data_IF_504966139485
#
_entry.id   IF_504966139485
#
_cell.length_a   1.000
_cell.length_b   1.000
_cell.length_c   1.000
_cell.angle_alpha   90.00
_cell.angle_beta   90.00
_cell.angle_gamma   90.00
#
_symmetry.space_group_name_H-M   'P 1'
#
loop_
_entity.id
_entity.type
_entity.pdbx_description
1 polymer ?
#
# COMPACT_ATOMS: atom_id res chain seq x y z
N UNK A 1 47.98 24.27 -35.36
CA UNK A 1 47.00 23.72 -34.82
C UNK A 1 46.71 23.24 -33.49
N UNK A 2 46.68 23.83 -32.14
CA UNK A 2 47.49 23.77 -30.76
C UNK A 2 45.69 23.26 -30.30
N UNK A 3 45.64 21.85 -30.08
CA UNK A 3 44.63 21.46 -29.54
C UNK A 3 44.26 21.89 -27.61
N UNK A 4 43.43 22.78 -28.07
CA UNK A 4 42.93 23.23 -26.41
C UNK A 4 42.34 21.55 -25.31
N UNK A 5 42.83 21.11 -24.97
CA UNK A 5 42.21 20.32 -23.82
C UNK A 5 41.14 21.16 -22.85
N UNK A 6 40.31 21.42 -22.90
CA UNK A 6 39.10 21.97 -22.17
C UNK A 6 39.29 21.17 -20.63
N UNK A 7 39.56 22.28 -19.48
CA UNK A 7 39.37 21.69 -18.36
C UNK A 7 38.50 20.98 -17.39
N UNK A 8 37.55 20.85 -18.36
CA UNK A 8 35.99 20.26 -18.14
C UNK A 8 36.35 18.74 -18.17
N UNK A 9 37.12 18.44 -19.40
CA UNK A 9 37.32 16.97 -19.22
C UNK A 9 37.85 16.16 -18.67
N UNK A 10 38.60 16.75 -17.87
CA UNK A 10 39.94 16.28 -16.82
C UNK A 10 38.98 16.02 -15.61
N UNK A 11 38.32 16.96 -15.45
CA UNK A 11 37.39 17.15 -14.01
C UNK A 11 36.76 16.07 -14.05
N UNK A 12 35.98 15.59 -15.35
CA UNK A 12 34.83 13.88 -15.16
C UNK A 12 35.75 13.17 -15.74
N UNK A 13 36.82 12.73 -15.80
CA UNK A 13 37.90 11.66 -15.87
C UNK A 13 38.63 11.39 -14.46
N UNK A 14 38.66 12.29 -13.40
CA UNK A 14 39.23 12.36 -12.06
C UNK A 14 38.12 11.85 -11.33
N UNK A 15 36.80 12.67 -11.68
CA UNK A 15 35.63 12.15 -10.76
C UNK A 15 35.31 10.27 -10.74
N UNK A 16 35.38 9.87 -12.18
CA UNK A 16 34.65 8.47 -12.14
C UNK A 16 36.17 7.65 -11.87
N UNK A 17 37.67 8.16 -11.52
CA UNK A 17 38.46 7.03 -10.94
C UNK A 17 38.59 7.17 -9.53
N UNK A 18 37.92 8.16 -8.65
CA UNK A 18 37.92 8.22 -6.99
C UNK A 18 37.31 7.31 -6.39
N UNK A 19 36.00 6.99 -8.01
CA UNK A 19 35.06 5.92 -6.84
C UNK A 19 35.74 4.38 -6.98
N UNK A 20 37.04 4.14 -7.14
CA UNK A 20 37.39 3.30 -7.74
C UNK A 20 38.05 2.13 -6.60
N UNK A 21 38.55 2.71 -5.13
CA UNK A 21 39.35 2.25 -4.21
C UNK A 21 38.58 2.18 -2.91
N UNK A 22 37.46 2.46 -2.74
CA UNK A 22 36.69 1.78 -1.57
C UNK A 22 36.73 0.61 -1.57
N UNK A 23 37.63 -0.41 -0.68
CA UNK A 23 37.35 -2.09 -0.01
C UNK A 23 36.05 -1.68 0.74
N UNK A 24 34.94 -1.33 0.70
CA UNK A 24 33.80 -2.14 1.43
C UNK A 24 33.66 -3.36 1.97
N UNK A 25 33.83 -3.98 3.07
CA UNK A 25 32.98 -5.25 3.51
C UNK A 25 31.46 -4.87 3.40
N UNK A 26 31.31 -5.22 2.32
CA UNK A 26 29.96 -4.66 1.86
C UNK A 26 29.28 -5.98 2.86
N UNK A 27 28.46 -6.21 4.19
CA UNK A 27 27.00 -6.49 4.76
C UNK A 27 26.50 -6.15 4.31
N UNK A 28 25.58 -6.88 3.35
CA UNK A 28 24.26 -6.73 2.69
C UNK A 28 23.34 -7.62 3.39
N UNK A 29 22.20 -7.17 3.97
CA UNK A 29 21.36 -8.43 3.75
C UNK A 29 20.22 -8.10 2.54
N UNK A 30 20.14 -9.47 2.26
CA UNK A 30 18.93 -9.86 0.82
C UNK A 30 18.02 -10.62 1.45
N UNK A 31 17.01 -10.49 1.19
CA UNK A 31 15.45 -11.22 1.21
C UNK A 31 14.74 -11.60 -0.32
N UNK A 32 14.75 -12.69 -0.35
CA UNK A 32 13.58 -12.89 -1.64
C UNK A 32 12.24 -13.06 -0.21
N UNK A 33 11.33 -12.66 -0.90
CA UNK A 33 10.35 -13.03 0.17
C UNK A 33 8.98 -13.11 -0.82
N UNK A 34 7.81 -13.11 -0.52
CA UNK A 34 6.64 -13.23 -1.11
C UNK A 34 5.59 -13.43 -0.45
N UNK A 35 4.14 -13.40 -1.07
CA UNK A 35 2.84 -13.96 -0.42
C UNK A 35 1.87 -14.83 -2.03
N UNK A 36 1.62 -15.52 -1.63
CA UNK A 36 0.48 -16.59 -2.11
C UNK A 36 -0.58 -16.02 -1.71
N UNK A 37 -2.01 -15.44 -2.46
CA UNK A 37 -3.19 -15.65 -1.20
C UNK A 37 -4.05 -15.57 -2.55
N UNK A 38 -4.84 -16.29 -2.30
CA UNK A 38 -5.80 -17.10 -3.28
C UNK A 38 -7.06 -17.47 -2.60
N UNK A 39 -8.25 -17.25 -3.05
CA UNK A 39 -9.65 -18.02 -2.31
C UNK A 39 -10.37 -18.18 -3.63
N UNK A 40 -11.32 -19.15 -3.49
CA UNK A 40 -11.91 -19.74 -3.84
C UNK A 40 -13.71 -18.65 -3.18
N UNK A 41 -14.40 -18.12 -4.57
CA UNK A 41 -15.74 -17.43 -4.15
C UNK A 41 -16.63 -17.83 -4.73
N UNK A 42 -17.41 -18.34 -4.15
CA UNK A 42 -18.77 -18.06 -4.83
C UNK A 42 -19.39 -16.76 -4.74
N UNK A 43 -19.69 -15.98 -5.89
CA UNK A 43 -20.29 -14.40 -6.76
C UNK A 43 -21.86 -14.26 -7.01
N UNK A 44 -22.57 -13.79 -6.57
CA UNK A 44 -23.76 -13.69 -6.79
C UNK A 44 -23.95 -12.03 -7.28
N UNK A 45 -24.31 -11.85 -8.39
CA UNK A 45 -23.97 -10.30 -8.95
C UNK A 45 -25.68 -10.42 -8.81
N UNK A 46 -26.64 -10.79 -8.32
CA UNK A 46 -27.82 -10.27 -8.02
C UNK A 46 -29.13 -10.91 -9.48
N UNK A 47 -27.76 -11.12 -10.79
CA UNK A 47 -28.62 -11.97 -11.81
C UNK A 47 -27.97 -13.34 -12.16
N UNK A 48 -26.95 -13.18 -11.52
CA UNK A 48 -26.55 -15.03 -11.84
C UNK A 48 -25.88 -15.43 -10.70
N UNK A 49 -25.18 -16.59 -10.73
CA UNK A 49 -24.46 -17.26 -9.30
C UNK A 49 -22.96 -17.69 -10.54
N UNK A 50 -21.87 -17.51 -9.55
CA UNK A 50 -20.92 -18.62 -10.56
C UNK A 50 -19.89 -18.67 -9.15
N UNK A 51 -18.90 -19.53 -9.34
CA UNK A 51 -17.88 -19.94 -8.54
C UNK A 51 -16.59 -19.38 -9.48
N UNK A 52 -15.56 -19.00 -8.28
CA UNK A 52 -14.55 -18.26 -9.37
C UNK A 52 -12.94 -18.65 -8.35
N UNK A 53 -12.06 -18.99 -8.62
CA UNK A 53 -10.51 -18.78 -8.16
C UNK A 53 -10.46 -17.47 -7.98
N UNK A 54 -10.11 -16.57 -6.95
CA UNK A 54 -9.40 -15.48 -7.06
C UNK A 54 -8.45 -14.96 -6.45
N UNK A 55 -7.34 -14.24 -7.54
CA UNK A 55 -6.42 -13.54 -6.94
C UNK A 55 -6.34 -12.54 -5.79
N UNK A 56 -5.91 -12.53 -4.71
CA UNK A 56 -5.65 -11.97 -4.19
C UNK A 56 -4.44 -10.50 -3.60
N UNK A 57 -3.65 -10.26 -4.36
CA UNK A 57 -2.91 -9.67 -4.82
C UNK A 57 -1.34 -10.70 -4.18
N UNK A 58 -1.46 -11.53 -4.94
CA UNK A 58 -0.02 -13.02 -4.60
C UNK A 58 1.11 -11.93 -5.29
N UNK A 59 2.35 -12.35 -4.97
CA UNK A 59 3.45 -11.06 -5.01
C UNK A 59 4.71 -12.11 -5.19
N UNK A 60 5.66 -11.56 -5.66
CA UNK A 60 6.95 -11.86 -5.31
C UNK A 60 7.91 -10.94 -5.03
N UNK A 61 9.09 -10.77 -4.31
CA UNK A 61 9.94 -10.05 -4.19
C UNK A 61 11.16 -10.02 -3.92
N UNK A 62 11.99 -9.06 -4.22
CA UNK A 62 13.18 -9.04 -3.48
C UNK A 62 13.86 -7.62 -2.98
N UNK A 63 14.14 -7.81 -1.85
CA UNK A 63 14.73 -6.48 -1.11
C UNK A 63 16.29 -6.80 -0.93
N UNK A 64 16.91 -5.40 -0.50
CA UNK A 64 18.50 -5.62 0.15
C UNK A 64 18.90 -4.62 1.04
N UNK A 65 19.13 -4.78 1.68
CA UNK A 65 19.87 -3.41 2.55
C UNK A 65 21.72 -3.76 2.80
N UNK A 66 21.56 -2.61 2.17
CA UNK A 66 23.25 -2.56 2.47
C UNK A 66 23.80 -1.21 3.34
N UNK A 67 24.57 -1.77 4.57
CA UNK A 67 25.19 -0.83 4.83
C UNK A 67 26.18 -0.48 4.72
N UNK A 68 26.54 1.05 4.54
CA UNK A 68 27.20 2.23 3.54
C UNK A 68 28.56 2.67 4.78
N UNK A 69 27.70 3.07 5.90
CA UNK A 69 28.30 3.40 7.45
C UNK A 69 27.52 2.96 8.47
N UNK A 70 28.15 3.44 9.43
CA UNK A 70 27.20 2.94 10.86
C UNK A 70 25.39 3.81 10.81
N UNK A 71 25.65 5.00 10.24
CA UNK A 71 24.57 5.67 9.79
C UNK A 71 23.86 5.55 8.68
N UNK A 72 24.34 5.11 7.77
CA UNK A 72 23.80 5.10 6.20
C UNK A 72 23.81 4.01 5.77
N UNK A 73 22.62 3.53 5.25
CA UNK A 73 22.28 2.09 4.32
C UNK A 73 21.54 2.41 2.98
N UNK A 74 21.99 2.31 1.88
CA UNK A 74 21.55 2.08 0.94
C UNK A 74 20.42 0.79 0.76
N UNK A 75 19.10 1.36 0.04
CA UNK A 75 17.98 0.41 0.08
C UNK A 75 17.81 -0.17 -1.55
N UNK A 76 17.13 -1.42 -1.93
CA UNK A 76 16.51 -1.90 -3.35
C UNK A 76 15.28 -2.28 -2.41
N UNK A 77 14.17 -2.51 -2.92
CA UNK A 77 13.50 -3.22 -3.48
C UNK A 77 13.07 -3.25 -4.61
N UNK A 78 12.81 -4.62 -5.15
CA UNK A 78 11.88 -4.83 -6.57
C UNK A 78 10.58 -5.91 -6.37
N UNK A 79 9.43 -5.49 -6.47
CA UNK A 79 8.17 -6.24 -6.09
C UNK A 79 7.24 -6.45 -7.65
N UNK A 80 6.69 -7.44 -7.03
CA UNK A 80 5.74 -7.83 -8.73
C UNK A 80 4.74 -8.68 -7.89
N UNK A 81 3.47 -8.03 -8.64
CA UNK A 81 1.93 -9.08 -8.60
C UNK A 81 2.20 -10.24 -9.52
N UNK A 82 1.86 -11.22 -9.08
CA UNK A 82 1.74 -12.44 -9.79
C UNK A 82 -0.02 -12.91 -9.85
N UNK A 83 -0.39 -13.82 -10.59
CA UNK A 83 -1.31 -14.09 -10.42
C UNK A 83 -1.68 -16.00 -10.70
N UNK A 84 -1.74 -16.40 -9.80
CA UNK A 84 -1.23 -18.11 -9.97
C UNK A 84 -2.60 -18.45 -9.96
N UNK A 85 -3.85 -17.96 -10.44
CA UNK A 85 -5.05 -18.25 -11.01
C UNK A 85 -4.98 -19.13 -12.47
N UNK A 86 -4.62 -17.69 -13.66
CA UNK A 86 -4.51 -17.78 -15.26
C UNK A 86 -3.07 -17.18 -15.35
N UNK A 87 -1.86 -16.86 -14.29
CA UNK A 87 -1.09 -16.56 -15.04
C UNK A 87 -0.42 -15.13 -15.44
N UNK A 88 -1.57 -14.45 -15.48
CA UNK A 88 -1.41 -12.41 -15.81
C UNK A 88 -2.31 -11.40 -14.60
N UNK A 89 -1.22 -11.22 -14.19
CA UNK A 89 -1.26 -9.75 -13.36
C UNK A 89 -1.58 -8.74 -13.74
N UNK A 90 -1.41 -8.53 -15.32
CA UNK A 90 -1.93 -7.05 -15.26
C UNK A 90 -2.13 -7.10 -16.69
N UNK A 91 -3.70 -7.23 -17.29
CA UNK A 91 -4.03 -8.17 -18.65
C UNK A 91 -3.03 -8.92 -19.72
N UNK A 92 -2.39 -8.77 -20.06
CA UNK A 92 -1.31 -10.36 -20.66
C UNK A 92 -0.58 -9.98 -20.58
N UNK A 93 0.13 -9.28 -19.48
CA UNK A 93 1.53 -9.41 -19.07
C UNK A 93 1.37 -9.94 -17.35
N UNK A 94 2.59 -11.25 -17.20
CA UNK A 94 2.61 -12.06 -16.20
C UNK A 94 2.68 -11.35 -14.96
N UNK A 95 3.47 -10.42 -14.86
CA UNK A 95 3.98 -9.84 -13.84
C UNK A 95 3.05 -8.05 -13.56
N UNK A 96 2.80 -7.79 -13.09
CA UNK A 96 2.38 -5.79 -12.65
C UNK A 96 3.09 -5.53 -11.04
N UNK A 97 3.99 -4.62 -11.77
CA UNK A 97 5.06 -3.78 -11.05
C UNK A 97 4.33 -3.34 -9.81
N UNK A 98 5.02 -3.37 -8.74
CA UNK A 98 4.23 -2.91 -7.05
C UNK A 98 5.69 -1.87 -6.70
N UNK A 99 5.65 -2.18 -5.35
CA UNK A 99 6.30 -1.26 -4.49
C UNK A 99 8.04 -1.66 -5.20
N UNK A 100 8.34 -0.89 -5.98
CA UNK A 100 9.82 -0.86 -6.58
C UNK A 100 10.73 0.44 -6.72
N UNK A 101 11.66 0.52 -5.86
CA UNK A 101 12.34 0.97 -5.69
C UNK A 101 14.07 1.32 -5.07
N UNK A 102 14.62 2.24 -5.21
CA UNK A 102 15.89 2.64 -4.63
C UNK A 102 15.81 4.10 -3.54
N UNK A 103 16.91 3.36 -2.52
CA UNK A 103 16.76 4.90 -1.31
C UNK A 103 18.20 4.58 -0.34
N UNK A 104 18.21 5.57 0.59
CA UNK A 104 18.66 5.71 1.65
C UNK A 104 18.26 5.88 2.89
N UNK A 105 18.55 5.59 3.50
CA UNK A 105 18.56 5.42 5.45
C UNK A 105 19.15 5.41 6.36
N UNK A 106 18.88 6.79 7.50
CA UNK A 106 19.60 6.73 8.69
C UNK A 106 18.97 7.00 9.55
N UNK A 107 19.77 8.12 10.51
CA UNK A 107 19.37 8.72 11.60
C UNK A 107 18.54 10.54 11.25
N UNK A 108 18.26 10.59 10.15
CA UNK A 108 17.37 11.34 8.59
C UNK A 108 16.46 10.64 8.52
N UNK A 109 15.94 9.83 8.77
CA UNK A 109 14.78 9.07 7.85
C UNK A 109 15.15 7.84 6.49
N UNK A 110 14.10 8.32 5.99
CA UNK A 110 14.61 7.43 4.54
C UNK A 110 14.36 8.42 3.10
N UNK A 111 15.30 8.22 2.20
CA UNK A 111 14.99 8.54 1.12
C UNK A 111 14.38 7.83 0.05
N UNK A 112 13.43 7.67 -0.84
CA UNK A 112 13.55 6.84 -2.01
C UNK A 112 12.99 7.69 -3.28
N UNK A 113 13.31 6.39 -4.60
CA UNK A 113 12.89 7.41 -5.45
C UNK A 113 12.46 5.92 -5.93
N UNK A 114 11.27 6.01 -7.47
CA UNK A 114 10.81 4.84 -8.20
C UNK A 114 9.16 4.62 -8.02
N UNK A 115 9.01 3.10 -7.44
CA UNK A 115 6.94 3.14 -7.84
C UNK A 115 6.90 2.30 -6.51
N UNK A 116 6.18 3.54 -5.49
CA UNK A 116 5.32 3.25 -4.24
C UNK A 116 4.13 3.36 -4.11
N UNK A 117 3.37 2.62 -2.95
CA UNK A 117 2.10 3.28 -2.52
C UNK A 117 2.81 4.69 -1.93
N UNK A 118 1.33 5.73 -2.24
CA UNK A 118 1.36 6.70 -2.00
C UNK A 118 1.13 7.32 -0.14
N UNK A 119 1.79 8.35 0.60
CA UNK A 119 1.37 8.63 2.08
C UNK A 119 0.56 8.82 2.28
N UNK A 120 -0.72 8.91 1.06
CA UNK A 120 -1.97 9.19 1.61
C UNK A 120 -2.31 7.44 1.83
N UNK A 121 -2.22 6.55 0.24
CA UNK A 121 -2.90 5.10 0.79
C UNK A 121 -1.82 4.23 2.11
N UNK A 122 -0.84 4.67 2.76
CA UNK A 122 0.06 4.25 3.76
C UNK A 122 -0.73 4.51 5.40
N UNK A 123 -1.51 6.00 4.93
CA UNK A 123 -2.08 5.95 6.14
C UNK A 123 -3.16 5.51 6.50
N UNK A 124 -4.11 4.60 5.46
CA UNK A 124 -4.74 3.58 6.91
C UNK A 124 -4.34 2.81 7.57
N UNK A 125 -3.50 2.76 7.76
CA UNK A 125 -2.94 2.25 9.44
C UNK A 125 -3.78 1.14 9.81
N UNK A 126 -4.00 0.04 8.40
CA UNK A 126 -4.74 -1.31 8.49
C UNK A 126 -5.98 -1.13 9.29
N UNK A 127 -6.75 -0.31 9.28
CA UNK A 127 -8.05 -0.10 9.58
C UNK A 127 -9.11 -0.80 8.23
N UNK A 128 -8.28 -1.18 7.48
CA UNK A 128 -8.69 -1.87 6.03
C UNK A 128 -8.63 -3.20 6.41
N UNK A 129 -9.34 -4.27 7.40
CA UNK A 129 -9.45 -5.59 7.44
C UNK A 129 -9.39 -6.87 6.43
N UNK A 130 -9.55 -6.34 4.89
CA UNK A 130 -10.20 -7.21 3.98
C UNK A 130 -9.26 -6.32 2.86
N UNK A 131 -8.06 -5.83 3.02
CA UNK A 131 -6.94 -5.43 2.00
C UNK A 131 -7.03 -6.76 1.06
N UNK A 132 -6.64 -6.19 -0.16
CA UNK A 132 -5.96 -7.20 -1.20
C UNK A 132 -7.17 -8.04 -1.65
N UNK A 133 -8.54 -7.87 -1.08
CA UNK A 133 -9.62 -8.89 -1.03
C UNK A 133 -10.96 -8.15 -1.96
N UNK A 134 -11.63 -8.86 -2.30
CA UNK A 134 -13.05 -8.34 -2.92
C UNK A 134 -13.98 -7.37 -2.44
N UNK A 135 -13.20 -7.18 -0.95
CA UNK A 135 -13.57 -6.80 0.27
C UNK A 135 -12.97 -5.25 0.26
N UNK A 136 -11.75 -5.18 0.09
CA UNK A 136 -11.10 -3.81 -0.24
C UNK A 136 -11.66 -2.84 -0.10
N UNK A 137 -11.22 -1.49 0.71
CA UNK A 137 -11.35 -0.31 0.82
C UNK A 137 -11.61 0.75 -0.76
N UNK A 138 -10.73 0.25 -1.48
CA UNK A 138 -10.66 0.22 -3.06
C UNK A 138 -11.89 0.19 -3.83
N UNK A 139 -12.63 -0.65 -3.64
CA UNK A 139 -14.25 -0.72 -4.28
C UNK A 139 -14.69 0.87 -3.77
N UNK A 140 -14.63 1.13 -2.62
CA UNK A 140 -15.78 2.59 -2.03
C UNK A 140 -14.97 3.93 -1.99
N UNK A 141 -14.00 3.46 -1.85
CA UNK A 141 -12.93 5.32 -1.52
C UNK A 141 -11.97 5.10 -2.50
N UNK A 142 -11.23 6.40 -3.08
CA UNK A 142 -10.20 6.70 -3.48
C UNK A 142 -9.26 6.99 -2.89
N UNK A 143 -8.06 6.81 -3.34
CA UNK A 143 -6.58 7.37 -2.39
C UNK A 143 -5.55 6.34 -2.49
N UNK A 144 -5.97 4.90 -2.81
CA UNK A 144 -5.56 3.83 -2.87
C UNK A 144 -4.35 3.42 -3.87
N UNK A 145 -3.61 4.24 -3.98
CA UNK A 145 -2.92 5.25 -4.85
C UNK A 145 -1.55 4.33 -4.63
N UNK A 146 -0.56 3.48 -5.93
CA UNK A 146 0.90 3.23 -6.45
C UNK A 146 1.24 4.17 -7.22
N UNK A 147 2.42 5.08 -7.48
CA UNK A 147 2.56 5.96 -8.62
C UNK A 147 4.16 5.32 -8.46
N UNK A 148 4.09 5.80 -10.17
CA UNK A 148 5.83 5.67 -10.21
C UNK A 148 6.28 7.13 -10.42
N UNK A 149 7.50 7.26 -10.67
CA UNK A 149 8.35 8.80 -10.82
C UNK A 149 7.96 9.31 -9.29
N UNK A 150 7.85 8.35 -8.22
CA UNK A 150 8.08 9.38 -6.85
C UNK A 150 8.77 9.08 -6.46
N UNK A 151 9.40 10.48 -5.59
CA UNK A 151 10.55 10.96 -4.80
C UNK A 151 9.56 10.68 -3.48
N UNK A 152 10.30 9.90 -2.52
CA UNK A 152 9.58 10.22 -1.01
C UNK A 152 10.52 10.12 -0.15
N UNK A 153 10.19 10.86 0.96
CA UNK A 153 10.77 11.09 2.48
C UNK A 153 9.99 10.62 3.23
N UNK A 154 10.10 9.92 4.26
CA UNK A 154 9.94 9.08 5.46
C UNK A 154 10.94 9.52 6.41
N UNK A 155 10.00 10.93 7.51
CA UNK A 155 10.94 10.84 8.87
C UNK A 155 11.34 10.10 9.64
N UNK A 156 12.52 9.97 10.14
CA UNK A 156 12.75 9.16 11.65
C UNK A 156 11.54 9.44 12.82
N UNK A 157 11.22 8.50 13.74
CA UNK A 157 10.21 8.52 14.69
C UNK A 157 10.70 10.15 15.46
N UNK A 158 9.86 10.77 15.91
CA UNK A 158 9.86 12.13 16.33
C UNK A 158 8.64 11.86 17.27
N UNK A 159 9.12 12.36 18.61
CA UNK A 159 8.13 13.11 19.46
C UNK A 159 7.63 11.91 19.77
N UNK A 160 8.02 10.59 20.11
CA UNK A 160 7.36 9.27 21.02
C UNK A 160 6.18 8.98 20.20
N UNK A 161 6.64 8.48 18.61
CA UNK A 161 5.37 7.75 17.64
C UNK A 161 4.85 8.77 16.34
N UNK A 162 5.45 9.61 16.69
CA UNK A 162 4.74 10.99 15.27
C UNK A 162 5.92 10.60 13.94
N UNK A 163 5.34 10.47 13.10
CA UNK A 163 6.44 9.95 11.55
C UNK A 163 5.35 11.31 10.75
N UNK A 164 6.15 11.41 9.85
CA UNK A 164 5.92 12.67 8.35
C UNK A 164 6.35 11.72 6.79
N UNK A 165 5.36 11.24 6.71
CA UNK A 165 5.76 11.05 5.42
C UNK A 165 5.45 12.22 3.78
N UNK A 166 6.49 12.30 3.03
CA UNK A 166 6.01 13.47 2.23
C UNK A 166 6.27 12.52 0.73
N UNK A 167 5.25 12.58 -0.46
CA UNK A 167 5.65 11.92 -1.92
C UNK A 167 5.57 13.31 -2.30
N UNK A 168 6.52 13.60 -3.75
CA UNK A 168 6.38 14.38 -4.36
C UNK A 168 6.11 13.25 -6.01
N UNK A 169 5.29 13.24 -7.35
CA UNK A 169 5.22 12.55 -7.66
C UNK A 169 5.10 13.42 -9.32
N UNK A 170 6.38 12.92 -10.01
CA UNK A 170 6.32 13.63 -11.17
C UNK A 170 5.71 12.95 -12.83
N UNK A 171 4.83 13.46 -13.19
CA UNK A 171 4.49 13.33 -14.35
C UNK A 171 5.49 13.97 -16.00
N UNK A 172 4.90 13.86 -17.06
CA UNK A 172 5.81 14.31 -17.92
C UNK A 172 5.31 15.63 -17.98
N UNK A 173 4.10 16.44 -17.53
CA UNK A 173 3.39 17.79 -17.47
C UNK A 173 2.47 18.30 -16.23
N UNK A 174 3.01 17.26 -15.12
CA UNK A 174 2.37 17.73 -14.03
C UNK A 174 3.16 17.28 -12.71
N UNK A 175 3.18 18.34 -11.79
CA UNK A 175 3.63 17.38 -10.34
C UNK A 175 2.35 17.47 -9.34
N UNK A 176 2.33 16.08 -8.68
CA UNK A 176 1.45 15.96 -7.46
C UNK A 176 2.45 15.33 -6.13
N UNK A 177 1.74 16.00 -4.98
CA UNK A 177 1.97 15.99 -3.91
C UNK A 177 1.13 14.46 -2.67
N UNK A 178 1.22 14.24 -1.99
CA UNK A 178 0.69 13.00 -1.33
C UNK A 178 1.63 13.16 0.47
N UNK A 179 1.17 13.91 1.37
CA UNK A 179 1.02 13.71 2.46
C UNK A 179 1.12 13.05 3.69
N UNK A 180 1.51 12.51 4.69
CA UNK A 180 0.90 11.90 6.14
C UNK A 180 1.40 12.43 7.45
N UNK A 181 1.04 12.43 8.06
CA UNK A 181 1.67 12.38 9.43
C UNK A 181 0.42 11.82 10.16
N UNK A 182 1.68 10.82 10.87
CA UNK A 182 1.17 9.52 11.49
C UNK A 182 1.49 9.51 13.05
N UNK A 183 0.43 9.64 14.30
CA UNK A 183 0.66 8.73 15.32
C UNK A 183 0.47 7.42 15.75
N UNK A 184 1.85 7.00 16.28
CA UNK A 184 1.41 5.39 16.36
C UNK A 184 1.88 5.36 17.65
N UNK A 185 1.42 4.73 18.81
CA UNK A 185 1.12 3.84 20.17
C UNK A 185 0.91 2.79 20.38
N UNK A 186 1.61 1.87 21.10
CA UNK A 186 1.10 0.97 21.54
C UNK A 186 -0.35 0.23 21.71
N UNK A 187 -0.98 1.41 21.85
CA UNK A 187 -2.70 0.92 22.06
C UNK A 187 -3.40 2.01 20.89
N UNK A 188 -2.78 3.39 20.52
CA UNK A 188 -3.82 4.43 19.40
C UNK A 188 -2.27 4.81 18.51
N UNK A 189 -3.25 4.96 17.02
CA UNK A 189 -2.95 4.74 16.16
C UNK A 189 -3.84 5.87 15.40
N UNK A 190 -3.45 7.39 14.89
CA UNK A 190 -3.79 8.26 14.19
C UNK A 190 -3.17 8.48 12.94
N UNK A 191 -3.67 9.19 12.00
CA UNK A 191 -3.19 9.61 11.17
C UNK A 191 -3.83 10.79 10.60
N UNK A 192 -3.52 11.75 9.76
CA UNK A 192 -4.12 12.97 8.67
C UNK A 192 -2.89 12.67 7.31
N UNK A 193 -3.91 12.63 6.09
CA UNK A 193 -3.19 12.69 5.27
C UNK A 193 -3.86 13.44 3.87
N UNK A 194 -2.78 13.72 2.88
CA UNK A 194 -3.60 14.90 1.93
C UNK A 194 -2.69 14.10 0.60
N UNK A 195 -3.88 14.14 -0.17
CA UNK A 195 -3.63 13.70 -1.93
C UNK A 195 -3.95 15.34 -2.38
N UNK A 196 -2.93 15.59 -3.54
CA UNK A 196 -2.99 16.83 -4.23
C UNK A 196 -2.86 16.67 -6.11
N UNK A 197 -4.00 16.82 -6.58
CA UNK A 197 -4.53 17.00 -7.96
C UNK A 197 -4.20 15.16 -8.34
N UNK A 198 -3.94 14.25 -7.13
CA UNK A 198 -4.32 12.99 -7.49
C UNK A 198 -4.73 12.36 -8.42
N UNK A 199 -4.88 12.06 -9.82
CA UNK A 199 -5.77 11.21 -10.26
C UNK A 199 -7.14 12.35 -10.75
N UNK A 200 -6.65 13.61 -10.58
CA UNK A 200 -7.89 14.18 -10.70
C UNK A 200 -8.79 14.65 -9.58
N UNK A 201 -8.28 14.53 -8.05
CA UNK A 201 -9.04 15.02 -7.25
C UNK A 201 -7.53 15.14 -6.24
N UNK A 202 -7.75 15.79 -5.32
CA UNK A 202 -7.74 16.89 -4.27
C UNK A 202 -8.18 15.78 -2.83
N UNK A 203 -7.94 14.66 -1.71
CA UNK A 203 -8.38 14.46 -1.13
C UNK A 203 -7.95 14.91 0.01
N UNK A 204 -8.49 14.61 1.60
CA UNK A 204 -7.92 14.31 2.59
C UNK A 204 -8.64 12.70 3.41
N UNK A 205 -8.14 12.48 4.41
CA UNK A 205 -8.56 11.60 5.11
C UNK A 205 -8.13 11.69 6.59
N UNK A 206 -8.77 11.17 7.57
CA UNK A 206 -8.46 11.28 8.88
C UNK A 206 -8.58 9.41 9.28
N UNK A 207 -7.67 8.87 9.72
CA UNK A 207 -7.70 7.19 10.02
C UNK A 207 -7.43 7.32 11.70
N UNK A 208 -7.93 6.39 12.37
CA UNK A 208 -8.20 6.15 13.89
C UNK A 208 -7.93 4.75 14.07
N UNK A 209 -6.91 4.28 14.45
CA UNK A 209 -7.48 2.74 15.11
C UNK A 209 -7.10 2.62 16.89
N UNK A 210 -8.09 1.90 17.56
CA UNK A 210 -7.24 1.86 18.86
C UNK A 210 -7.72 0.53 19.46
N UNK A 211 -6.91 -0.23 20.29
CA UNK A 211 -6.69 -1.41 20.76
C UNK A 211 -7.08 -1.59 21.94
N UNK A 212 -7.83 -1.86 22.24
CA UNK A 212 -8.85 -2.41 23.84
C UNK A 212 -8.80 -4.09 23.77
N UNK A 213 -8.12 -4.29 24.72
CA UNK A 213 -7.53 -5.74 24.62
C UNK A 213 -7.70 -7.06 24.00
N UNK A 214 -8.61 -7.47 23.22
CA UNK A 214 -8.62 -8.22 22.61
C UNK A 214 -9.07 -7.83 21.18
N UNK A 215 -9.47 -6.72 21.10
CA UNK A 215 -10.62 -6.23 20.34
C UNK A 215 -9.63 -4.90 19.54
N UNK A 216 -9.95 -4.46 18.10
CA UNK A 216 -8.88 -3.56 17.62
C UNK A 216 -10.72 -2.83 16.65
N UNK A 217 -10.56 -1.46 17.03
CA UNK A 217 -11.63 -0.77 16.31
C UNK A 217 -10.90 0.07 15.79
N UNK A 218 -11.51 0.79 14.40
CA UNK A 218 -10.75 1.54 13.45
C UNK A 218 -11.63 1.91 12.85
N UNK A 219 -11.43 3.70 12.21
CA UNK A 219 -12.39 4.24 11.45
C UNK A 219 -11.25 5.03 10.39
N UNK A 220 -11.91 4.95 9.06
CA UNK A 220 -11.71 6.01 8.50
C UNK A 220 -12.58 7.06 7.94
N UNK A 221 -12.13 8.32 8.15
CA UNK A 221 -13.38 9.55 7.40
C UNK A 221 -12.21 10.12 6.28
N UNK A 222 -12.90 10.15 5.20
CA UNK A 222 -12.22 10.75 3.88
C UNK A 222 -13.27 11.39 3.03
N UNK A 223 -12.93 13.01 2.88
CA UNK A 223 -13.24 14.17 1.89
C UNK A 223 -12.00 13.63 0.93
N UNK A 224 -13.24 14.21 -0.91
CA UNK A 224 -12.25 14.16 -1.75
C UNK A 224 -13.04 15.09 -2.77
N UNK A 225 -12.27 16.00 -3.06
CA UNK A 225 -12.86 17.08 -4.37
C UNK A 225 -12.39 17.24 -5.80
N UNK A 226 -13.25 16.77 -6.09
CA UNK A 226 -12.68 16.43 -7.71
C UNK A 226 -12.15 18.14 -8.13
N UNK A 227 -10.94 17.82 -8.73
CA UNK A 227 -9.93 19.40 -9.05
C UNK A 227 -10.88 19.95 -10.55
N UNK A 228 -11.22 19.24 -11.44
CA UNK A 228 -12.15 20.14 -12.52
C UNK A 228 -13.28 20.98 -11.90
N UNK A 229 -14.29 20.29 -11.64
CA UNK A 229 -15.33 20.69 -11.33
C UNK A 229 -15.67 21.17 -9.98
N UNK A 230 -15.06 20.80 -9.10
CA UNK A 230 -15.61 21.11 -7.56
C UNK A 230 -16.47 20.56 -6.70
N UNK A 231 -16.92 18.92 -7.23
CA UNK A 231 -17.79 17.95 -7.16
C UNK A 231 -17.22 17.25 -5.22
N UNK A 232 -17.53 17.47 -4.58
CA UNK A 232 -17.37 16.79 -2.92
C UNK A 232 -17.67 15.72 -3.28
N UNK A 233 -17.61 15.21 -2.47
CA UNK A 233 -17.46 13.50 -1.99
C UNK A 233 -17.15 13.13 -0.99
N UNK A 234 -17.80 12.15 0.10
CA UNK A 234 -17.57 12.03 1.55
C UNK A 234 -17.52 10.51 1.59
N UNK A 235 -16.68 10.08 2.29
CA UNK A 235 -17.06 8.39 2.76
C UNK A 235 -16.60 8.08 3.77
N UNK A 236 -16.34 7.37 5.03
CA UNK A 236 -16.14 6.64 5.78
C UNK A 236 -16.10 4.94 5.53
N UNK A 237 -14.99 4.55 6.26
CA UNK A 237 -14.93 3.26 7.59
C UNK A 237 -14.91 2.69 8.46
N UNK A 238 -16.19 1.40 8.92
CA UNK A 238 -15.98 1.29 10.21
C UNK A 238 -15.36 -0.05 10.46
N UNK A 239 -14.83 -0.43 11.04
CA UNK A 239 -13.51 -2.03 11.12
C UNK A 239 -13.89 -2.11 12.78
N UNK A 240 -14.10 -3.57 13.10
CA UNK A 240 -14.01 -4.57 14.51
C UNK A 240 -12.71 -5.45 13.99
N UNK A 241 -11.84 -5.82 14.33
CA UNK A 241 -11.26 -6.95 15.03
C UNK A 241 -11.18 -7.65 16.32
N UNK A 242 -11.40 -8.90 16.28
CA UNK A 242 -11.63 -9.22 17.58
C UNK A 242 -11.25 -10.49 17.75
N UNK A 243 -9.63 -10.97 18.62
CA UNK A 243 -9.31 -12.26 18.71
C UNK A 243 -10.13 -12.90 19.56
N UNK A 244 -10.68 -13.87 19.30
CA UNK A 244 -11.54 -14.83 19.66
C UNK A 244 -10.68 -16.12 20.59
N UNK A 245 -9.53 -16.32 19.99
CA UNK A 245 -8.12 -17.53 20.59
C UNK A 245 -7.23 -16.81 20.09
N UNK A 246 -6.07 -17.78 20.67
CA UNK A 246 -4.41 -17.16 19.50
C UNK A 246 -4.22 -16.94 18.57
N UNK A 247 -5.36 -17.98 17.91
CA UNK A 247 -4.98 -18.30 16.76
C UNK A 247 -6.41 -17.73 16.17
N UNK A 248 -7.10 -17.56 16.17
CA UNK A 248 -8.75 -16.95 15.66
C UNK A 248 -9.54 -15.70 15.65
N UNK A 249 -9.69 -15.28 14.78
CA UNK A 249 -9.94 -13.57 14.76
C UNK A 249 -11.34 -13.41 14.07
N UNK A 250 -12.17 -12.61 14.60
CA UNK A 250 -13.28 -11.99 13.85
C UNK A 250 -13.01 -10.97 13.61
N UNK A 251 -13.36 -10.71 12.24
CA UNK A 251 -13.63 -9.15 11.51
C UNK A 251 -15.04 -9.06 11.25
N UNK A 252 -15.38 -7.61 11.47
CA UNK A 252 -16.45 -6.79 10.82
C UNK A 252 -15.57 -5.32 9.67
N UNK A 253 -16.35 -5.37 8.83
CA UNK A 253 -16.07 -3.61 8.15
C UNK A 253 -16.92 -3.37 7.69
N UNK A 254 -17.59 -2.07 7.09
CA UNK A 254 -18.29 -1.44 7.04
C UNK A 254 -17.83 -0.20 6.10
N UNK A 255 -18.24 0.27 4.39
CA UNK A 255 -17.39 1.12 4.03
C UNK A 255 -18.45 1.67 3.11
N UNK A 256 -18.48 3.12 3.07
CA UNK A 256 -19.66 4.04 2.57
C UNK A 256 -19.54 5.24 1.93
N UNK A 257 -19.74 5.46 0.67
CA UNK A 257 -19.17 6.36 0.06
C UNK A 257 -19.65 6.78 -1.69
N UNK A 258 -20.20 8.11 -2.07
CA UNK A 258 -20.40 8.06 -3.57
C UNK A 258 -19.44 8.23 -4.17
N UNK A 259 -18.15 7.99 -3.71
CA UNK A 259 -16.73 8.28 -4.70
C UNK A 259 -16.15 7.78 -5.55
N UNK A 260 -16.73 6.29 -5.11
CA UNK A 260 -16.23 4.88 -7.08
C UNK A 260 -17.94 4.84 -7.69
N UNK A 261 -19.09 4.52 -6.81
CA UNK A 261 -20.09 3.98 -7.20
C UNK A 261 -21.17 5.24 -6.24
N UNK A 262 -22.47 5.55 -6.83
CA UNK A 262 -23.23 6.38 -5.84
C UNK A 262 -24.20 5.29 -5.04
N UNK A 263 -24.67 5.51 -4.08
CA UNK A 263 -24.75 4.86 -2.58
C UNK A 263 -23.83 3.36 -2.63
N UNK A 264 -22.56 3.67 -2.93
CA UNK A 264 -21.86 2.93 -3.03
C UNK A 264 -21.41 2.47 -0.81
N UNK A 265 -22.22 1.25 -0.69
CA UNK A 265 -21.65 0.46 0.76
C UNK A 265 -21.32 -0.57 0.52
N UNK A 266 -20.27 -1.14 1.04
CA UNK A 266 -19.35 -2.37 1.33
C UNK A 266 -20.07 -2.68 3.05
N UNK A 267 -20.70 -3.81 3.04
CA UNK A 267 -19.90 -4.42 4.62
C UNK A 267 -19.75 -5.95 4.11
N UNK A 268 -19.07 -6.29 5.13
CA UNK A 268 -17.95 -7.50 5.16
C UNK A 268 -17.78 -8.33 6.68
N UNK A 269 -18.00 -9.50 6.68
CA UNK A 269 -17.59 -9.93 7.93
C UNK A 269 -16.86 -11.53 7.60
N UNK A 270 -15.83 -11.78 8.48
CA UNK A 270 -14.70 -12.13 8.13
C UNK A 270 -14.23 -13.73 9.35
N UNK A 271 -13.92 -14.43 9.01
CA UNK A 271 -12.61 -14.88 9.83
C UNK A 271 -11.52 -15.25 9.80
N UNK A 272 -10.34 -15.41 10.36
CA UNK A 272 -8.62 -15.34 10.13
C UNK A 272 -8.75 -16.39 11.49
N UNK A 273 -8.15 -17.66 10.67
CA UNK A 273 -7.56 -18.60 11.68
C UNK A 273 -5.86 -18.49 11.18
N UNK A 274 -4.97 -18.20 12.10
CA UNK A 274 -3.29 -18.68 11.87
C UNK A 274 -2.98 -19.87 12.27
N UNK A 275 -2.82 -20.58 11.06
CA UNK A 275 -2.57 -22.29 11.61
C UNK A 275 -0.78 -22.50 12.03
N UNK A 276 0.19 -21.26 10.95
CA UNK A 276 1.60 -21.06 11.24
C UNK A 276 2.15 -19.57 11.23
N UNK A 277 3.23 -18.56 11.66
CA UNK A 277 3.59 -17.56 11.24
C UNK A 277 3.18 -17.11 10.11
N UNK A 278 3.49 -18.18 9.11
CA UNK A 278 3.91 -17.62 7.34
C UNK A 278 2.18 -18.32 6.92
N UNK A 279 1.60 -19.50 7.44
CA UNK A 279 -0.26 -19.93 7.13
C UNK A 279 -0.97 -19.07 7.24
N UNK A 280 -1.74 -18.74 6.91
CA UNK A 280 -3.60 -18.11 7.67
C UNK A 280 -4.33 -18.90 6.38
N UNK A 281 -5.57 -19.77 7.04
CA UNK A 281 -6.45 -19.52 6.26
C UNK A 281 -8.09 -18.67 6.52
N UNK A 282 -8.95 -18.20 5.66
CA UNK A 282 -9.72 -17.21 5.73
C UNK A 282 -10.74 -17.62 5.54
N UNK A 283 -12.04 -16.85 5.76
CA UNK A 283 -13.20 -17.14 5.06
C UNK A 283 -14.12 -15.72 5.47
N UNK A 284 -15.01 -15.38 4.50
CA UNK A 284 -15.57 -13.97 4.59
C UNK A 284 -16.72 -14.08 3.58
N UNK A 285 -17.52 -13.47 4.08
CA UNK A 285 -18.86 -13.03 3.35
C UNK A 285 -18.43 -10.99 2.96
N UNK A 286 -19.06 -10.85 1.92
CA UNK A 286 -19.53 -9.19 1.51
C UNK A 286 -20.23 -9.14 0.67
N UNK A 287 -20.85 -8.08 1.46
CA UNK A 287 -21.87 -7.35 0.10
C UNK A 287 -21.18 -6.20 -0.16
N UNK A 288 -21.35 -5.38 -1.73
CA UNK A 288 -21.71 -4.51 -2.10
C UNK A 288 -22.97 -4.00 -2.55
N UNK A 289 -23.27 -2.90 -1.57
CA UNK A 289 -24.49 -2.49 -2.65
C UNK A 289 -24.05 -0.83 -3.40
N UNK A 290 -25.28 -0.64 -4.24
CA UNK A 290 -25.55 0.35 -4.72
C UNK A 290 -26.16 1.05 -5.53
N UNK A 291 -26.87 2.28 -5.67
CA UNK A 291 -27.66 2.83 -6.39
C UNK A 291 -28.29 2.61 -7.81
N UNK A 292 -29.67 1.86 -8.04
CA UNK A 292 -30.14 1.32 -9.31
C UNK A 292 -29.57 0.00 -10.11
N UNK A 293 -28.88 -0.68 -9.12
CA UNK A 293 -28.33 -1.80 -9.13
C UNK A 293 -28.33 -2.83 -8.38
N UNK A 294 -28.66 -4.53 -8.55
CA UNK A 294 -28.70 -5.54 -7.77
C UNK A 294 -27.31 -5.46 -6.85
N UNK A 295 -27.27 -5.80 -5.68
CA UNK A 295 -26.28 -6.47 -4.51
C UNK A 295 -25.30 -7.13 -5.34
N UNK A 296 -23.77 -7.20 -5.06
CA UNK A 296 -22.97 -8.28 -5.44
C UNK A 296 -22.45 -8.75 -3.74
N UNK A 297 -22.85 -10.04 -4.07
CA UNK A 297 -22.29 -10.89 -2.88
C UNK A 297 -20.73 -11.60 -2.98
N UNK A 298 -20.51 -11.97 -1.91
CA UNK A 298 -19.38 -13.13 -2.31
C UNK A 298 -18.97 -13.42 -1.05
N UNK A 299 -19.03 -14.88 -1.00
CA UNK A 299 -18.70 -16.08 0.24
C UNK A 299 -17.53 -16.54 -0.28
N UNK A 300 -16.74 -16.37 0.65
CA UNK A 300 -15.04 -16.83 0.04
C UNK A 300 -14.30 -17.33 1.20
N UNK A 301 -13.84 -18.20 0.53
CA UNK A 301 -12.44 -19.47 1.60
C UNK A 301 -11.37 -19.38 0.97
N UNK A 302 -9.97 -19.14 1.34
CA UNK A 302 -8.72 -18.67 0.91
C UNK A 302 -8.00 -19.05 1.60
N UNK A 303 -6.64 -18.85 1.48
CA UNK A 303 -5.28 -18.88 2.26
C UNK A 303 -4.63 -18.05 1.62
N UNK A 304 -3.43 -17.70 2.66
CA UNK A 304 -2.46 -16.35 2.53
C UNK A 304 -1.35 -17.03 3.38
N UNK A 305 -0.08 -17.58 2.60
CA UNK A 305 1.18 -18.04 2.70
C UNK A 305 2.54 -17.20 2.54
N UNK A 306 3.13 -16.59 3.03
CA UNK A 306 4.31 -16.38 2.92
C UNK A 306 4.95 -16.54 3.33
N UNK A 307 6.24 -16.09 2.50
CA UNK A 307 7.61 -16.45 2.60
C UNK A 307 8.86 -15.87 2.69
#
# INVERSE_FOLDING_TARGET
MKNKLTLTTLATKLFLITFMTFNFTLNASSDFYGKINMSIAQIDDGLDTETDTLNNASRVGFKSKLKLSDNLNFLIQIENEIDPTDGRADGDKVFKQRNTFIGISGNFGKFFVGTHDTAFKKAQLKVDLFNDTQSDIKNILRGENRMQDLVGYESPELFNGIKIVINNIKTSDKSYQSYSLNYNSDSFKASYSIDTGLKGYDSQRITSSYVFNKTTLGVIYQYSEKTTIGNNESGYVYSIKHKISKKGSLLFQEAKSDMKVLGGKQTSFGYNHQIRKELKVFTAYSQLSKDNSPDKDWITLGFEYKF
#
